data_IF_089831406609
#
_entry.id   IF_089831406609
#
_cell.length_a   1.000
_cell.length_b   1.000
_cell.length_c   1.000
_cell.angle_alpha   90.00
_cell.angle_beta   90.00
_cell.angle_gamma   90.00
#
_symmetry.space_group_name_H-M   'P 1'
#
loop_
_entity.id
_entity.type
_entity.pdbx_description
1 polymer ?
#
# COMPACT_ATOMS: atom_id res chain seq x y z
N UNK A 1 21.28 0.80 -18.13
CA UNK A 1 20.55 1.97 -16.36
C UNK A 1 19.12 2.30 -16.69
N UNK A 2 18.74 2.23 -17.53
CA UNK A 2 16.86 2.24 -17.80
C UNK A 2 16.57 1.30 -17.30
N UNK A 3 17.38 0.10 -17.12
CA UNK A 3 16.76 -1.21 -17.01
C UNK A 3 16.30 -1.09 -14.94
N UNK A 4 17.39 -0.43 -14.70
CA UNK A 4 17.47 -0.89 -13.52
C UNK A 4 16.23 0.30 -12.27
N UNK A 5 16.25 1.17 -13.03
CA UNK A 5 14.87 2.03 -12.58
C UNK A 5 13.89 1.71 -12.37
N UNK A 6 13.48 0.52 -13.80
CA UNK A 6 11.80 0.29 -13.43
C UNK A 6 12.81 -0.95 -12.83
N UNK A 7 12.88 -1.58 -12.57
CA UNK A 7 12.97 -3.17 -11.31
C UNK A 7 12.87 -2.50 -10.48
N UNK A 8 13.37 -1.33 -10.03
CA UNK A 8 13.51 -0.77 -8.39
C UNK A 8 11.72 -0.17 -8.08
N UNK A 9 11.25 0.46 -8.81
CA UNK A 9 9.78 0.52 -9.00
C UNK A 9 9.16 -0.30 -9.03
N UNK A 10 9.26 -1.94 -9.91
CA UNK A 10 8.33 -3.06 -9.26
C UNK A 10 8.58 -3.24 -7.79
N UNK A 11 10.10 -3.16 -7.60
CA UNK A 11 10.12 -3.84 -5.87
C UNK A 11 9.39 -3.09 -4.98
N UNK A 12 9.20 -1.35 -4.96
CA UNK A 12 8.48 -0.81 -4.35
C UNK A 12 7.10 -1.31 -4.58
N UNK A 13 6.57 -1.47 -5.75
CA UNK A 13 4.95 -1.87 -5.74
C UNK A 13 4.49 -3.10 -5.03
N UNK A 14 5.24 -4.12 -5.52
CA UNK A 14 5.47 -5.21 -4.45
C UNK A 14 5.91 -5.22 -3.59
N UNK A 15 6.47 -4.42 -2.61
CA UNK A 15 6.44 -4.47 -1.41
C UNK A 15 5.32 -3.54 -0.65
N UNK A 16 4.51 -2.52 -1.16
CA UNK A 16 3.55 -2.29 -0.57
C UNK A 16 2.33 -3.16 -0.99
N UNK A 17 2.24 -3.68 -1.91
CA UNK A 17 0.78 -5.02 -1.78
C UNK A 17 1.31 -5.77 -1.10
N UNK A 18 2.72 -6.47 -1.12
CA UNK A 18 3.01 -7.26 0.38
C UNK A 18 2.35 -7.30 1.58
N UNK A 19 2.84 -5.77 1.73
CA UNK A 19 2.60 -5.35 3.72
C UNK A 19 1.37 -5.43 3.61
N UNK A 20 0.46 -4.96 2.52
CA UNK A 20 -0.98 -5.05 2.80
C UNK A 20 -1.43 -6.22 3.21
N UNK A 21 -1.16 -7.16 1.91
CA UNK A 21 -1.23 -8.58 2.01
C UNK A 21 -1.00 -9.31 3.43
N UNK A 22 0.18 -8.96 4.00
CA UNK A 22 0.68 -9.70 5.28
C UNK A 22 0.14 -9.12 6.59
N UNK A 23 -0.41 -7.37 6.42
CA UNK A 23 -0.48 -6.80 7.56
C UNK A 23 -2.27 -7.28 7.65
N UNK A 24 -2.85 -7.25 7.41
CA UNK A 24 -4.57 -7.15 6.72
C UNK A 24 -5.15 -8.65 8.01
N UNK A 25 -4.34 -9.68 7.26
CA UNK A 25 -4.44 -11.09 8.01
C UNK A 25 -3.69 -11.22 9.15
N UNK A 26 -3.15 -10.50 9.57
CA UNK A 26 -1.96 -10.56 10.89
C UNK A 26 -3.09 -10.05 12.12
N UNK A 27 -4.00 -8.54 11.21
CA UNK A 27 -4.27 -7.63 12.50
C UNK A 27 -6.10 -8.24 12.39
N UNK A 28 -6.37 -8.89 11.54
CA UNK A 28 -7.87 -9.53 11.71
C UNK A 28 -7.87 -11.00 12.50
N UNK A 29 -6.25 -11.19 12.48
CA UNK A 29 -6.22 -12.83 13.76
C UNK A 29 -6.03 -12.32 14.70
N UNK A 30 -5.67 -10.93 15.32
CA UNK A 30 -5.44 -10.22 16.27
C UNK A 30 -7.15 -9.59 16.97
N UNK A 31 -8.10 -10.40 16.14
CA UNK A 31 -9.33 -9.67 16.05
C UNK A 31 -9.09 -8.16 16.32
N UNK A 32 -8.59 -7.35 15.31
CA UNK A 32 -8.85 -6.17 14.77
C UNK A 32 -9.43 -5.71 13.55
N UNK A 33 -10.03 -4.67 13.28
CA UNK A 33 -11.06 -4.67 12.17
C UNK A 33 -9.22 -4.38 10.73
N UNK A 34 -9.71 -4.75 9.49
CA UNK A 34 -9.05 -4.80 8.43
C UNK A 34 -8.52 -3.56 8.30
N UNK A 35 -9.34 -2.20 8.53
CA UNK A 35 -9.22 -0.88 8.35
C UNK A 35 -7.93 -0.52 9.29
N UNK A 36 -7.73 -1.16 10.35
CA UNK A 36 -6.48 -0.82 10.85
C UNK A 36 -5.03 -1.52 10.26
N UNK A 37 -5.57 -2.61 10.24
CA UNK A 37 -3.51 -3.68 8.96
C UNK A 37 -3.57 -2.69 8.17
N UNK A 38 -4.38 -2.16 7.30
CA UNK A 38 -4.40 -1.18 6.18
C UNK A 38 -3.35 0.16 6.55
N UNK A 39 -3.95 0.48 7.68
CA UNK A 39 -3.21 1.67 8.10
C UNK A 39 -1.97 1.67 8.37
N UNK A 40 -1.65 0.15 9.50
CA UNK A 40 -0.18 -0.38 9.66
C UNK A 40 0.47 -0.44 9.01
N UNK A 41 0.19 -1.18 7.90
CA UNK A 41 1.16 -1.28 6.27
C UNK A 41 1.78 0.05 6.04
N UNK A 42 0.58 0.73 5.71
CA UNK A 42 0.79 2.18 5.59
C UNK A 42 2.05 2.87 5.97
N UNK A 43 2.08 2.76 7.85
CA UNK A 43 2.81 3.30 8.76
C UNK A 43 4.22 2.49 8.53
N UNK A 44 4.31 0.97 8.69
CA UNK A 44 5.14 0.60 8.38
C UNK A 44 6.19 0.77 6.83
N UNK A 45 5.23 1.05 5.82
CA UNK A 45 6.06 1.33 4.45
C UNK A 45 6.71 2.77 4.25
N UNK A 46 6.06 3.32 4.83
CA UNK A 46 6.12 4.85 4.94
C UNK A 46 7.01 5.14 5.69
N UNK A 47 7.07 6.81 5.54
CA UNK A 47 8.56 6.94 6.59
C UNK A 47 8.60 7.19 7.52
N UNK A 48 7.74 6.96 8.39
CA UNK A 48 7.80 6.85 9.48
C UNK A 48 7.85 4.72 9.97
N UNK A 49 8.45 4.40 9.19
CA UNK A 49 8.56 2.99 9.20
C UNK A 49 9.98 2.67 8.54
N UNK A 50 10.21 2.14 6.89
CA UNK A 50 11.24 1.17 6.26
C UNK A 50 11.01 2.40 5.41
N UNK A 51 10.37 3.68 5.76
CA UNK A 51 11.21 4.63 4.42
C UNK A 51 11.24 4.82 2.95
N UNK A 52 10.89 3.30 2.42
CA UNK A 52 10.82 2.91 1.46
C UNK A 52 9.87 3.70 0.20
N UNK A 53 9.04 4.42 0.50
CA UNK A 53 8.01 5.56 -0.04
C UNK A 53 8.18 7.46 0.95
N UNK A 54 9.34 7.79 0.06
CA UNK A 54 9.02 8.98 0.87
C UNK A 54 8.43 10.36 0.09
N UNK A 55 7.96 9.88 -0.82
CA UNK A 55 7.23 11.14 -1.47
C UNK A 55 5.93 10.74 -2.02
N UNK A 56 5.01 11.15 -0.75
CA UNK A 56 3.14 11.19 -0.78
C UNK A 56 2.69 11.40 -1.97
N UNK A 57 2.85 12.19 -3.18
CA UNK A 57 2.51 12.75 -3.87
C UNK A 57 2.10 11.57 -5.35
N UNK A 58 3.31 11.27 -5.88
CA UNK A 58 3.10 9.68 -6.22
C UNK A 58 2.22 8.60 -5.59
N UNK A 59 1.85 8.41 -4.70
CA UNK A 59 1.25 7.52 -3.82
C UNK A 59 -0.29 7.77 -3.77
N UNK A 60 -0.54 9.27 -3.78
CA UNK A 60 -1.99 9.78 -3.85
C UNK A 60 -2.45 9.74 -4.88
N UNK A 61 -1.54 10.51 -6.32
CA UNK A 61 -2.12 9.67 -7.71
C UNK A 61 -2.83 8.12 -7.74
N UNK A 62 -1.97 7.16 -7.11
CA UNK A 62 -2.08 5.91 -7.70
C UNK A 62 -3.91 5.30 -6.71
N UNK A 63 -3.88 6.19 -5.71
CA UNK A 63 -4.86 5.96 -4.31
C UNK A 63 -6.38 6.65 -4.77
N UNK A 64 -6.22 7.40 -5.54
CA UNK A 64 -7.39 8.35 -6.27
C UNK A 64 -7.58 7.49 -7.46
N UNK A 65 -7.28 6.74 -8.18
CA UNK A 65 -7.46 5.57 -8.89
C UNK A 65 -8.14 4.46 -8.25
N UNK A 66 -7.56 3.67 -7.20
CA UNK A 66 -8.04 3.02 -6.24
C UNK A 66 -8.96 3.46 -5.64
N UNK A 67 -9.60 4.62 -5.28
CA UNK A 67 -10.47 4.85 -4.62
C UNK A 67 -11.84 4.75 -5.29
N UNK A 68 -11.49 4.96 -6.68
CA UNK A 68 -12.63 5.34 -7.85
C UNK A 68 -13.23 4.08 -8.71
N UNK A 69 -12.44 3.17 -8.77
CA UNK A 69 -12.58 1.99 -8.61
C UNK A 69 -12.88 1.17 -6.92
N UNK A 70 -12.78 1.47 -6.13
CA UNK A 70 -13.85 0.83 -5.10
C UNK A 70 -15.08 1.85 -5.18
N UNK A 71 -15.36 2.89 -5.03
CA UNK A 71 -16.86 3.33 -5.38
C UNK A 71 -17.44 2.75 -6.43
N UNK A 72 -16.98 2.36 -7.52
CA UNK A 72 -17.53 2.04 -8.69
C UNK A 72 -18.00 0.92 -8.74
N UNK A 73 -17.62 -0.39 -7.64
CA UNK A 73 -17.80 -1.50 -7.20
C UNK A 73 -18.91 -1.67 -6.38
N UNK A 74 -18.99 -0.83 -5.46
CA UNK A 74 -19.78 -0.75 -4.59
C UNK A 74 -20.97 -0.35 -5.23
N UNK A 75 -21.06 0.63 -6.43
CA UNK A 75 -22.07 1.48 -6.92
C UNK A 75 -22.89 0.45 -8.13
N UNK A 76 -22.27 -0.31 -8.47
CA UNK A 76 -22.58 -1.55 -9.19
C UNK A 76 -23.76 -2.62 -8.33
#
# INVERSE_FOLDING_TARGET
MAVEAGASELVKVVALLGAAVVMVPLFRRLGLGSVLGYFAAGLAIGPFGFGWFSDPQAILHTAELGVVMFLFVIGL
#
